data_IF_408649457437
#
_entry.id   IF_408649457437
#
_cell.length_a   1.000
_cell.length_b   1.000
_cell.length_c   1.000
_cell.angle_alpha   90.00
_cell.angle_beta   90.00
_cell.angle_gamma   90.00
#
_symmetry.space_group_name_H-M   'P 1'
#
loop_
_entity.id
_entity.type
_entity.pdbx_description
1 polymer ?
#
# COMPACT_ATOMS: atom_id res chain seq x y z
N UNK A 1 -23.50 -0.93 0.00
CA UNK A 1 -22.67 0.58 0.18
C UNK A 1 -24.07 1.56 -0.07
N UNK A 2 -24.59 2.48 0.80
CA UNK A 2 -25.63 3.06 0.44
C UNK A 2 -25.02 4.34 -0.46
N UNK A 3 -26.20 5.02 -0.93
CA UNK A 3 -25.82 6.25 -1.87
C UNK A 3 -24.88 7.16 -1.53
N UNK A 4 -25.36 7.66 -0.36
CA UNK A 4 -24.55 8.73 0.87
C UNK A 4 -23.44 8.41 1.44
N UNK A 5 -23.51 7.11 1.35
CA UNK A 5 -21.63 6.20 2.03
C UNK A 5 -20.58 6.14 0.57
N UNK A 6 -21.31 5.81 -0.78
CA UNK A 6 -20.80 6.36 -2.12
C UNK A 6 -20.09 7.99 -2.45
N UNK A 7 -21.14 8.87 -1.94
CA UNK A 7 -20.64 10.74 -1.54
C UNK A 7 -19.72 10.65 -1.37
N UNK A 8 -19.57 10.30 0.05
CA UNK A 8 -18.76 10.60 1.36
C UNK A 8 -17.39 10.23 0.74
N UNK A 9 -17.33 8.29 0.17
CA UNK A 9 -16.14 8.68 -0.29
C UNK A 9 -15.43 9.10 -1.28
N UNK A 10 -16.45 9.13 -2.26
CA UNK A 10 -16.14 10.09 -3.56
C UNK A 10 -15.64 11.42 -2.80
N UNK A 11 -15.95 12.44 -2.16
CA UNK A 11 -15.30 13.44 -1.53
C UNK A 11 -13.97 13.47 -1.44
N UNK A 12 -13.84 12.11 -0.48
CA UNK A 12 -12.55 11.75 0.04
C UNK A 12 -11.81 11.97 -0.41
N UNK A 13 -11.51 10.84 -1.37
CA UNK A 13 -10.79 10.65 -2.76
C UNK A 13 -10.32 12.07 -3.38
N UNK A 14 -11.32 12.68 -4.05
CA UNK A 14 -11.49 13.77 -4.82
C UNK A 14 -10.04 14.78 -3.84
N UNK A 15 -10.23 15.05 -2.57
CA UNK A 15 -9.75 16.09 -1.88
C UNK A 15 -8.20 15.63 -1.57
N UNK A 16 -8.18 14.44 -1.50
CA UNK A 16 -6.49 13.74 -1.56
C UNK A 16 -5.87 13.48 -2.94
N UNK A 17 -6.66 13.30 -3.93
CA UNK A 17 -6.02 14.04 -5.03
C UNK A 17 -5.61 15.24 -5.36
N UNK A 18 -6.47 16.18 -4.98
CA UNK A 18 -6.67 17.52 -5.13
C UNK A 18 -5.06 18.09 -4.78
N UNK A 19 -4.60 17.42 -3.20
CA UNK A 19 -3.79 17.80 -2.10
C UNK A 19 -2.65 16.69 -2.59
N UNK A 20 -2.73 15.77 -2.93
CA UNK A 20 -1.31 14.80 -3.75
C UNK A 20 -0.51 15.45 -5.24
N UNK A 21 -1.56 15.60 -6.03
CA UNK A 21 -1.67 15.49 -7.53
C UNK A 21 -2.22 17.06 -7.87
N UNK A 22 -1.48 18.70 -7.36
CA UNK A 22 -2.43 19.47 -7.85
C UNK A 22 -2.12 19.79 -9.37
N UNK A 23 -1.38 19.34 -9.80
CA UNK A 23 -1.43 19.49 -11.39
C UNK A 23 -2.25 18.88 -12.01
N UNK A 24 -2.80 18.10 -11.49
CA UNK A 24 -4.42 17.24 -12.26
C UNK A 24 -5.12 18.18 -12.55
N UNK A 25 -5.64 18.47 -13.80
CA UNK A 25 -7.38 18.71 -14.05
C UNK A 25 -8.83 18.33 -13.17
N UNK A 26 -9.29 19.15 -13.02
CA UNK A 26 -10.87 18.94 -12.27
C UNK A 26 -11.04 16.97 -12.58
N UNK A 27 -11.45 17.21 -14.19
CA UNK A 27 -12.10 16.28 -14.51
C UNK A 27 -11.13 14.89 -14.70
N UNK A 28 -9.97 15.32 -14.79
CA UNK A 28 -8.59 13.93 -14.75
C UNK A 28 -8.90 13.70 -13.20
N UNK A 29 -9.08 14.24 -11.87
CA UNK A 29 -9.12 13.86 -10.44
C UNK A 29 -10.63 12.76 -10.50
N UNK A 30 -12.27 13.53 -11.04
CA UNK A 30 -12.91 12.88 -11.35
C UNK A 30 -12.90 11.51 -11.85
N UNK A 31 -12.14 11.57 -12.66
CA UNK A 31 -12.22 10.02 -13.61
C UNK A 31 -11.71 9.18 -12.71
N UNK A 32 -10.26 9.84 -12.22
CA UNK A 32 -10.06 8.55 -11.26
C UNK A 32 -10.48 8.17 -10.05
N UNK A 33 -11.23 8.76 -9.17
CA UNK A 33 -12.11 8.34 -8.15
C UNK A 33 -13.43 7.79 -8.87
N UNK A 34 -13.95 8.12 -10.05
CA UNK A 34 -14.79 7.12 -10.28
C UNK A 34 -14.81 6.08 -10.53
N UNK A 35 -13.34 5.75 -11.24
CA UNK A 35 -12.76 4.35 -11.72
C UNK A 35 -12.48 3.48 -10.43
N UNK A 36 -11.82 3.92 -9.73
CA UNK A 36 -11.43 3.58 -8.14
C UNK A 36 -13.18 3.22 -7.65
N UNK A 37 -14.14 3.43 -7.47
CA UNK A 37 -15.11 3.54 -6.68
C UNK A 37 -16.37 2.42 -7.42
N UNK A 38 -15.84 2.74 -9.01
CA UNK A 38 -16.40 1.15 -9.70
C UNK A 38 -15.78 0.48 -9.89
N UNK A 39 -14.45 0.48 -9.34
CA UNK A 39 -13.43 -1.38 -9.34
C UNK A 39 -14.10 -1.32 -7.64
N UNK A 40 -13.90 -0.98 -6.86
CA UNK A 40 -14.34 -1.40 -5.27
C UNK A 40 -16.04 -2.17 -5.25
N UNK A 41 -16.84 -1.58 -6.40
CA UNK A 41 -17.96 -2.03 -6.42
C UNK A 41 -18.46 -3.01 -7.34
N UNK A 42 -17.84 -3.49 -7.99
CA UNK A 42 -17.69 -3.90 -8.89
C UNK A 42 -17.50 -5.74 -9.07
N UNK A 43 -16.01 -5.27 -8.26
CA UNK A 43 -15.06 -7.18 -8.00
C UNK A 43 -15.50 -7.09 -6.56
N UNK A 44 -15.71 -6.00 -5.62
CA UNK A 44 -15.56 -6.14 -3.95
C UNK A 44 -14.27 -5.80 -3.66
N UNK A 45 -14.03 -5.98 -2.38
CA UNK A 45 -13.22 -6.13 -1.45
C UNK A 45 -11.67 -6.24 -1.72
N UNK A 46 -10.88 -5.43 -2.29
CA UNK A 46 -9.51 -5.88 -2.40
C UNK A 46 -8.47 -5.32 -1.61
N UNK A 47 -7.23 -5.84 -1.58
CA UNK A 47 -6.12 -4.97 -0.68
C UNK A 47 -5.09 -4.74 -1.55
N UNK A 48 -4.32 -4.07 -1.05
CA UNK A 48 -2.99 -3.73 -1.85
C UNK A 48 -1.80 -4.54 -0.95
N UNK A 49 -0.94 -5.02 -1.38
CA UNK A 49 0.39 -5.95 -1.47
C UNK A 49 1.50 -5.25 -1.84
N UNK A 50 2.45 -4.89 -1.60
CA UNK A 50 3.56 -4.95 -1.19
C UNK A 50 4.93 -5.58 -0.92
N UNK A 51 5.85 -5.61 -2.34
CA UNK A 51 7.19 -6.43 -1.93
C UNK A 51 8.19 -6.20 -2.94
N UNK A 52 9.34 -6.19 -2.16
CA UNK A 52 10.45 -6.13 -3.12
C UNK A 52 10.62 -6.30 -4.46
N UNK A 53 9.91 -7.71 -4.77
CA UNK A 53 10.13 -8.39 -6.24
C UNK A 53 9.18 -7.65 -7.10
N UNK A 54 7.87 -7.44 -6.26
CA UNK A 54 6.59 -7.43 -7.38
C UNK A 54 6.05 -5.89 -7.18
N UNK A 55 6.59 -5.00 -6.53
CA UNK A 55 5.74 -3.63 -6.58
C UNK A 55 4.54 -3.90 -5.74
N UNK A 56 4.13 -3.05 -5.78
CA UNK A 56 2.27 -3.24 -5.67
C UNK A 56 1.41 -3.80 -6.47
N UNK A 57 1.23 -4.64 -5.69
CA UNK A 57 -0.52 -5.53 -6.22
C UNK A 57 -1.60 -5.49 -5.40
N UNK A 58 -2.36 -5.45 -6.24
CA UNK A 58 -3.93 -5.36 -5.97
C UNK A 58 -4.45 -6.59 -5.80
N UNK A 59 -5.07 -7.55 -4.65
CA UNK A 59 -5.82 -8.83 -5.02
C UNK A 59 -7.15 -8.85 -3.83
N UNK A 60 -7.87 -9.82 -4.03
CA UNK A 60 -8.69 -9.82 -3.43
C UNK A 60 -8.69 -10.36 -2.21
N UNK A 61 -9.74 -9.71 -1.07
CA UNK A 61 -9.59 -9.70 0.44
C UNK A 61 -10.57 -11.26 0.38
N UNK A 62 -9.90 -12.44 0.36
CA UNK A 62 -10.97 -13.24 0.56
C UNK A 62 -10.00 -14.21 1.52
N UNK A 63 -10.71 -15.41 2.07
CA UNK A 63 -10.79 -16.43 3.14
C UNK A 63 -8.82 -16.71 3.02
N UNK A 64 -8.69 -16.77 1.40
CA UNK A 64 -7.24 -17.55 1.47
C UNK A 64 -6.36 -16.87 1.61
N UNK A 65 -6.28 -15.39 1.48
CA UNK A 65 -6.12 -14.54 1.80
C UNK A 65 -5.54 -14.10 3.26
N UNK A 66 -6.65 -14.14 3.93
CA UNK A 66 -6.82 -14.08 5.38
C UNK A 66 -5.53 -15.13 6.15
N UNK A 67 -5.91 -16.74 5.67
CA UNK A 67 -5.23 -17.41 6.28
C UNK A 67 -3.60 -17.18 6.15
N UNK A 68 -3.56 -16.70 4.89
CA UNK A 68 -1.82 -16.54 4.36
C UNK A 68 -1.20 -15.60 5.00
N UNK A 69 -1.99 -14.39 5.29
CA UNK A 69 -1.38 -13.66 5.91
C UNK A 69 -2.38 -12.54 6.86
N UNK A 70 -2.31 -12.85 8.26
CA UNK A 70 -3.12 -12.49 9.00
C UNK A 70 -2.67 -11.61 9.92
N UNK A 71 -2.53 -10.37 8.75
CA UNK A 71 -2.14 -9.07 9.57
C UNK A 71 -3.01 -7.94 9.94
N UNK A 72 -4.37 -8.59 9.75
CA UNK A 72 -5.53 -7.44 9.88
C UNK A 72 -5.74 -7.97 11.23
N UNK A 73 -4.81 -9.41 11.82
CA UNK A 73 -5.57 -10.06 13.04
C UNK A 73 -4.54 -10.25 13.91
N UNK A 74 -4.10 -9.29 14.91
CA UNK A 74 -2.85 -9.69 15.98
C UNK A 74 -1.84 -8.17 16.03
N UNK A 75 -1.03 -8.86 16.14
CA UNK A 75 0.29 -7.56 16.66
C UNK A 75 1.17 -7.60 15.23
N UNK A 76 1.05 -6.39 14.73
CA UNK A 76 1.56 -5.48 13.57
C UNK A 76 2.36 -4.54 14.08
N UNK A 77 3.53 -3.74 13.29
CA UNK A 77 3.65 -3.01 12.90
C UNK A 77 3.35 -2.07 11.93
N UNK A 78 3.67 -0.55 11.77
CA UNK A 78 3.64 -0.13 10.72
C UNK A 78 5.06 1.23 10.17
N UNK A 79 5.02 1.15 9.22
CA UNK A 79 6.11 2.43 8.47
C UNK A 79 5.35 3.24 7.49
N UNK A 80 4.95 4.29 8.01
CA UNK A 80 4.49 5.34 6.64
C UNK A 80 5.82 5.87 5.88
N UNK A 81 4.95 5.61 4.61
CA UNK A 81 5.65 5.87 3.60
C UNK A 81 5.56 7.52 3.35
N UNK A 82 6.95 7.76 2.89
CA UNK A 82 7.34 9.52 3.30
C UNK A 82 6.49 9.89 1.36
N UNK A 83 6.17 11.07 1.61
CA UNK A 83 5.59 12.04 0.78
C UNK A 83 4.35 11.18 -0.25
N UNK A 84 3.64 9.95 0.98
CA UNK A 84 2.75 9.72 0.33
C UNK A 84 1.81 9.15 1.41
N UNK A 85 -0.39 9.20 1.18
CA UNK A 85 -0.56 8.61 2.27
C UNK A 85 -1.04 7.08 3.12
N UNK A 86 0.16 6.56 2.63
CA UNK A 86 0.05 5.03 2.81
C UNK A 86 1.20 4.99 4.02
N UNK A 87 0.84 3.60 4.66
CA UNK A 87 1.27 2.81 5.50
C UNK A 87 1.46 1.31 4.98
N UNK A 88 3.00 0.91 5.36
CA UNK A 88 3.21 -0.45 5.27
C UNK A 88 2.70 -1.46 6.74
N UNK A 89 2.33 -1.88 6.27
CA UNK A 89 1.96 -2.46 7.73
C UNK A 89 2.28 -4.39 7.60
N UNK A 90 3.32 -4.61 8.08
CA UNK A 90 3.99 -6.01 8.58
C UNK A 90 3.97 -6.53 9.76
N UNK A 91 4.51 -7.90 10.18
CA UNK A 91 4.69 -8.45 11.06
C UNK A 91 6.29 -8.06 12.04
N UNK A 92 6.34 -8.16 13.03
CA UNK A 92 7.60 -7.76 13.08
C UNK A 92 8.92 -9.34 13.03
N UNK A 93 8.39 -10.61 12.54
CA UNK A 93 9.26 -11.31 12.11
C UNK A 93 9.84 -11.27 10.79
N UNK A 94 9.20 -10.28 9.89
CA UNK A 94 9.64 -9.60 8.30
C UNK A 94 10.78 -8.84 8.69
N UNK A 95 11.54 -8.27 9.56
CA UNK A 95 12.18 -7.64 10.03
C UNK A 95 13.55 -8.53 10.00
N UNK A 96 14.51 -7.95 8.78
CA UNK A 96 15.79 -8.43 9.25
C UNK A 96 16.63 -7.33 9.78
N UNK A 97 17.71 -7.13 10.69
CA UNK A 97 18.55 -6.38 10.62
C UNK A 97 19.83 -6.22 10.12
N UNK A 98 19.76 -5.32 9.27
CA UNK A 98 21.01 -5.39 8.00
C UNK A 98 21.85 -4.32 8.36
N UNK A 99 23.34 -3.95 8.28
CA UNK A 99 23.83 -2.71 8.60
C UNK A 99 23.26 -1.29 9.43
N UNK A 100 22.70 -1.47 10.48
CA UNK A 100 22.38 -0.91 11.34
C UNK A 100 20.91 0.05 10.62
N UNK A 101 19.96 -1.03 9.63
CA UNK A 101 18.56 -1.07 8.93
C UNK A 101 17.52 -2.24 9.29
N UNK A 102 16.58 -1.79 9.41
CA UNK A 102 15.40 -2.37 9.02
C UNK A 102 15.16 -2.80 7.74
N UNK A 103 15.23 -4.05 7.17
CA UNK A 103 15.03 -4.60 6.07
C UNK A 103 13.66 -5.13 6.11
N UNK A 104 12.58 -4.60 5.10
CA UNK A 104 11.29 -5.64 5.00
C UNK A 104 11.62 -6.28 4.24
N UNK A 105 11.27 -8.01 4.74
CA UNK A 105 11.39 -9.18 3.93
C UNK A 105 9.75 -9.68 3.65
N UNK A 106 9.63 -10.13 2.06
CA UNK A 106 8.54 -11.03 2.07
C UNK A 106 7.25 -9.68 1.69
N UNK A 107 6.04 -10.52 1.59
CA UNK A 107 4.98 -9.18 1.07
C UNK A 107 4.41 -8.89 2.37
N UNK A 108 3.97 -7.42 2.55
CA UNK A 108 3.23 -6.84 3.59
C UNK A 108 1.99 -5.92 2.77
N UNK A 109 1.06 -5.14 3.88
CA UNK A 109 0.00 -4.95 3.44
C UNK A 109 0.32 -3.61 3.32
N UNK A 110 -0.10 -2.62 2.38
CA UNK A 110 -0.55 -1.18 2.03
C UNK A 110 -1.25 -0.55 2.55
N UNK A 111 -1.95 0.02 3.31
CA UNK A 111 -2.65 0.86 4.11
C UNK A 111 -2.99 2.31 4.12
N UNK A 112 -3.94 2.66 3.58
CA UNK A 112 -4.29 3.92 3.91
C UNK A 112 -3.93 4.51 5.67
N UNK A 113 -3.84 5.29 5.97
CA UNK A 113 -3.12 5.69 7.31
C UNK A 113 -4.60 5.89 7.69
N UNK A 114 -5.43 6.73 7.17
CA UNK A 114 -6.66 6.35 7.67
C UNK A 114 -7.35 5.20 7.75
N UNK A 115 -7.02 4.63 7.06
CA UNK A 115 -8.19 3.22 6.86
C UNK A 115 -7.66 1.47 7.25
N UNK A 116 -7.96 1.79 8.71
CA UNK A 116 -7.31 0.24 9.29
C UNK A 116 -7.69 -1.23 8.60
N UNK A 117 -8.42 -1.46 7.50
CA UNK A 117 -8.91 -2.11 7.25
C UNK A 117 -7.95 -2.03 5.61
N UNK A 118 -7.45 -1.53 5.33
CA UNK A 118 -6.85 -1.51 4.45
C UNK A 118 -7.24 -1.87 3.02
N UNK A 119 -8.65 -1.46 3.10
CA UNK A 119 -9.54 -1.75 1.75
C UNK A 119 -9.77 -0.55 0.98
N UNK A 120 -8.94 0.61 1.13
CA UNK A 120 -9.02 1.95 0.31
C UNK A 120 -7.61 1.25 -0.45
N UNK A 121 -7.96 1.32 -1.80
CA UNK A 121 -6.55 0.99 -2.89
C UNK A 121 -5.96 2.01 -3.09
N UNK A 122 -4.75 1.71 -3.92
CA UNK A 122 -3.64 3.44 -4.19
C UNK A 122 -4.80 3.25 -5.20
N UNK A 123 -4.44 4.58 -6.16
CA UNK A 123 -4.93 4.88 -7.45
C UNK A 123 -3.66 4.70 -8.32
N UNK A 124 -3.77 4.89 -9.68
CA UNK A 124 -2.57 4.61 -10.69
C UNK A 124 -1.39 5.63 -10.24
N UNK A 125 -1.61 6.94 -9.63
CA UNK A 125 -0.80 7.95 -9.24
C UNK A 125 -0.44 7.32 -8.51
N UNK A 126 -1.14 7.13 -7.34
CA UNK A 126 -0.18 6.78 -5.75
C UNK A 126 0.48 5.34 -5.84
N UNK A 127 -0.29 4.89 -7.16
CA UNK A 127 1.43 3.56 -6.89
C UNK A 127 2.33 3.22 -7.53
N UNK A 128 2.41 4.82 -8.25
CA UNK A 128 3.91 5.12 -9.09
C UNK A 128 4.75 5.68 -7.42
N UNK A 129 4.46 6.33 -6.70
CA UNK A 129 4.94 6.49 -5.69
C UNK A 129 5.49 5.80 -4.69
N UNK A 130 4.66 4.83 -4.68
CA UNK A 130 4.54 3.99 -3.78
C UNK A 130 5.58 2.70 -4.35
N UNK A 131 5.53 2.52 -5.56
CA UNK A 131 6.55 1.63 -6.25
C UNK A 131 8.06 2.74 -6.33
N UNK A 132 7.98 3.69 -6.81
CA UNK A 132 9.19 4.66 -6.55
C UNK A 132 10.10 4.66 -5.19
N UNK A 133 9.14 4.53 -4.23
CA UNK A 133 9.85 4.31 -2.45
C UNK A 133 10.20 3.40 -2.71
N UNK A 134 9.64 1.80 -3.20
CA UNK A 134 10.43 0.80 -2.93
C UNK A 134 11.83 0.54 -4.07
N UNK A 135 11.72 1.03 -5.07
CA UNK A 135 12.33 1.12 -5.77
C UNK A 135 13.66 1.55 -5.01
N UNK A 136 13.37 2.83 -5.14
CA UNK A 136 14.69 3.45 -4.37
C UNK A 136 15.27 3.13 -2.64
N UNK A 137 14.41 2.16 -2.10
CA UNK A 137 15.22 1.46 -1.00
C UNK A 137 15.12 -0.10 -0.65
N UNK A 138 15.39 -0.37 -2.11
CA UNK A 138 15.98 -1.83 -2.73
C UNK A 138 16.97 -2.45 -1.69
N UNK A 139 17.33 -3.62 -0.99
CA UNK A 139 18.67 -3.75 -0.11
C UNK A 139 18.92 -5.15 -0.64
N UNK A 140 19.80 -5.41 -1.46
CA UNK A 140 20.01 -6.82 -1.70
C UNK A 140 20.64 -7.67 -0.81
N UNK A 141 20.23 -8.90 -0.10
CA UNK A 141 21.19 -9.60 0.58
C UNK A 141 21.63 -11.10 0.13
N UNK A 142 22.50 -11.76 0.81
CA UNK A 142 22.82 -13.00 0.65
C UNK A 142 22.36 -13.78 1.70
N UNK A 143 22.29 -14.73 1.76
CA UNK A 143 21.99 -16.24 2.83
C UNK A 143 23.27 -17.26 2.24
N UNK A 144 23.19 -18.59 2.32
CA UNK A 144 24.32 -19.46 2.17
C UNK A 144 23.80 -20.13 1.24
N UNK A 145 22.92 -19.71 0.48
CA UNK A 145 22.51 -20.54 -0.21
C UNK A 145 21.50 -19.43 -1.81
N UNK A 146 21.42 -18.25 -1.66
CA UNK A 146 20.66 -17.61 -2.17
C UNK A 146 20.65 -15.80 -1.95
N UNK A 147 20.65 -15.18 -3.26
CA UNK A 147 20.34 -13.84 -3.13
C UNK A 147 18.97 -13.33 -2.71
N UNK A 148 18.89 -12.35 -2.18
CA UNK A 148 17.28 -11.82 -1.43
C UNK A 148 17.43 -10.64 -1.57
N UNK A 149 16.12 -9.62 -1.75
CA UNK A 149 16.24 -8.65 -1.66
C UNK A 149 14.81 -8.18 -1.06
N UNK A 150 14.79 -7.21 -0.39
CA UNK A 150 13.58 -6.41 0.89
C UNK A 150 14.03 -5.03 0.58
N UNK A 151 12.98 -4.59 1.38
CA UNK A 151 12.61 -2.94 1.25
C UNK A 151 13.38 -2.33 2.60
N UNK A 152 14.42 -1.37 2.54
CA UNK A 152 14.73 -0.43 3.67
C UNK A 152 13.61 0.16 3.88
N UNK A 153 13.31 -0.04 5.12
CA UNK A 153 12.73 1.07 6.22
C UNK A 153 13.21 1.83 7.21
N UNK A 154 14.02 2.36 6.35
CA UNK A 154 14.76 3.72 7.40
C UNK A 154 14.38 4.85 6.62
N UNK A 155 14.18 6.14 7.48
CA UNK A 155 14.61 7.36 7.00
C UNK A 155 15.55 8.02 6.35
N UNK A 156 15.45 8.28 5.07
CA UNK A 156 16.71 8.56 4.44
C UNK A 156 16.89 10.15 5.54
N UNK A 157 18.13 9.88 6.31
CA UNK A 157 18.93 10.97 7.04
C UNK A 157 18.89 12.09 6.15
#
# INVERSE_FOLDING_TARGET
>A
MSTREKREQQKTQKARFVAMYPGLSHDEIIEECLKELKHHFEVGPEVALISAEKGVQCVPFDESLQKKFPYFEGTYEVFDVPHTDFQIRYQPEQILAASGRKILTGTAFLCRRENERCLMLPSRYEKVDVEDFIREHLFFYDDAEMRHVGVALSEVA
#
